data_IF_979212816970
#
_entry.id   IF_979212816970
#
_cell.length_a   1.000
_cell.length_b   1.000
_cell.length_c   1.000
_cell.angle_alpha   90.00
_cell.angle_beta   90.00
_cell.angle_gamma   90.00
#
_symmetry.space_group_name_H-M   'P 1'
#
loop_
_entity.id
_entity.type
_entity.pdbx_description
1 polymer ?
#
# COMPACT_ATOMS: atom_id res chain seq x y z
N UNK A 1 4.36 50.34 -56.16
CA UNK A 1 4.48 48.96 -55.95
C UNK A 1 5.28 47.82 -55.16
N UNK A 2 4.46 47.06 -55.05
CA UNK A 2 4.61 45.43 -54.08
C UNK A 2 4.33 46.37 -52.51
N UNK A 3 4.20 46.26 -51.80
CA UNK A 3 3.99 45.85 -49.88
C UNK A 3 4.49 44.13 -49.64
N UNK A 4 5.71 44.02 -49.12
CA UNK A 4 6.10 42.74 -48.44
C UNK A 4 5.89 43.18 -47.22
N UNK A 5 5.00 42.38 -46.21
CA UNK A 5 4.80 42.25 -45.08
C UNK A 5 5.62 41.39 -44.20
N UNK A 6 6.39 41.30 -43.48
CA UNK A 6 6.87 40.01 -42.94
C UNK A 6 5.88 39.93 -41.96
N UNK A 7 5.16 38.28 -41.47
CA UNK A 7 4.41 38.51 -40.20
C UNK A 7 5.53 37.49 -39.51
N UNK A 8 5.65 38.04 -37.91
CA UNK A 8 5.92 37.80 -37.30
C UNK A 8 5.34 37.04 -36.39
N UNK A 9 4.97 35.50 -36.51
CA UNK A 9 4.17 34.73 -35.57
C UNK A 9 5.33 34.82 -34.25
N UNK A 10 4.54 35.10 -33.55
CA UNK A 10 4.92 35.21 -31.90
C UNK A 10 4.23 33.98 -31.44
N UNK A 11 4.49 32.51 -31.71
CA UNK A 11 4.19 31.73 -30.84
C UNK A 11 4.40 31.66 -29.43
N UNK A 12 3.15 32.33 -29.21
CA UNK A 12 2.72 32.00 -27.62
C UNK A 12 3.37 30.49 -27.77
N UNK A 13 4.46 30.10 -27.08
CA UNK A 13 4.10 28.76 -26.13
C UNK A 13 3.52 28.44 -24.88
N UNK A 14 2.06 27.95 -25.24
CA UNK A 14 1.28 27.55 -24.47
C UNK A 14 1.84 27.28 -22.88
N UNK A 15 1.73 28.01 -21.73
CA UNK A 15 2.45 27.48 -20.62
C UNK A 15 1.99 26.08 -20.13
N UNK A 16 3.27 25.47 -19.86
CA UNK A 16 3.38 23.93 -19.41
C UNK A 16 2.49 24.77 -17.91
N UNK A 17 0.60 24.43 -17.58
CA UNK A 17 0.40 24.42 -16.28
C UNK A 17 0.76 23.21 -15.57
N UNK A 18 2.15 23.23 -14.97
CA UNK A 18 2.87 22.59 -13.97
C UNK A 18 1.36 22.68 -13.19
N UNK A 19 0.68 21.19 -12.84
CA UNK A 19 0.05 21.04 -11.55
C UNK A 19 1.10 20.90 -10.65
N UNK A 20 0.53 22.04 -9.69
CA UNK A 20 1.34 22.31 -8.53
C UNK A 20 1.14 20.98 -7.57
N UNK A 21 2.20 20.71 -7.12
CA UNK A 21 1.92 19.75 -6.19
C UNK A 21 2.14 20.43 -4.91
N UNK A 22 0.93 20.72 -4.19
CA UNK A 22 1.14 21.52 -2.72
C UNK A 22 1.15 20.49 -1.03
N UNK A 23 2.42 20.14 -1.06
CA UNK A 23 2.45 19.57 0.84
C UNK A 23 1.26 20.14 1.41
N UNK A 24 0.42 19.81 2.24
CA UNK A 24 -0.43 20.02 3.18
C UNK A 24 -0.22 19.34 4.48
N UNK A 25 0.55 18.55 4.62
CA UNK A 25 0.87 18.02 5.91
C UNK A 25 2.30 17.72 6.18
N UNK A 26 3.33 18.15 6.76
CA UNK A 26 4.29 17.56 6.76
C UNK A 26 4.54 17.04 8.08
N UNK A 27 5.45 15.69 8.25
CA UNK A 27 5.52 14.86 10.17
C UNK A 27 6.71 13.76 9.58
N UNK A 28 7.05 13.44 10.70
CA UNK A 28 7.57 12.13 10.99
C UNK A 28 6.64 11.02 12.14
N UNK A 29 5.13 11.86 12.48
CA UNK A 29 4.88 10.97 13.16
C UNK A 29 4.03 9.81 12.03
N UNK A 30 3.38 8.25 12.59
CA UNK A 30 2.96 7.60 11.53
C UNK A 30 1.27 7.58 11.18
N UNK A 31 1.24 7.88 10.29
CA UNK A 31 -0.07 8.85 9.55
C UNK A 31 -0.56 7.28 9.34
N UNK A 32 -1.84 7.47 8.73
CA UNK A 32 -2.83 6.32 8.66
C UNK A 32 -3.30 6.45 7.02
N UNK A 33 -5.03 6.51 7.25
CA UNK A 33 -5.45 7.56 6.47
C UNK A 33 -5.70 9.28 6.28
N UNK A 34 -5.59 10.19 5.28
CA UNK A 34 -5.80 11.27 5.37
C UNK A 34 -7.14 11.52 4.21
N UNK A 35 -7.85 12.18 4.81
CA UNK A 35 -8.42 13.40 3.73
C UNK A 35 -8.83 15.10 3.83
N UNK A 36 -9.28 15.30 2.65
CA UNK A 36 -9.73 16.97 2.61
C UNK A 36 -11.13 17.36 3.02
N UNK A 37 -11.42 17.94 3.78
CA UNK A 37 -13.41 18.55 3.84
C UNK A 37 -13.42 19.64 3.77
N UNK A 38 -14.25 19.96 2.78
CA UNK A 38 -14.28 21.57 2.37
C UNK A 38 -13.34 22.36 1.72
N UNK A 39 -12.46 21.36 1.19
CA UNK A 39 -10.92 22.07 0.35
C UNK A 39 -10.57 23.15 1.68
N UNK A 40 -10.64 22.60 3.18
CA UNK A 40 -9.70 23.98 3.92
C UNK A 40 -9.93 22.81 5.12
N UNK A 41 -10.09 21.69 5.48
CA UNK A 41 -10.08 20.88 7.01
C UNK A 41 -9.77 19.38 6.70
N UNK A 42 -8.34 19.16 6.84
CA UNK A 42 -7.43 17.78 6.65
C UNK A 42 -8.23 17.15 7.71
N UNK A 43 -8.56 16.09 7.74
CA UNK A 43 -8.50 14.83 8.79
C UNK A 43 -7.37 13.76 8.54
N UNK A 44 -7.15 13.26 9.41
CA UNK A 44 -6.60 12.17 9.24
C UNK A 44 -6.15 10.86 10.80
N UNK A 45 -6.02 10.07 10.36
CA UNK A 45 -5.47 9.39 11.42
C UNK A 45 -4.25 9.30 11.75
N UNK A 46 -4.25 9.34 13.23
CA UNK A 46 -2.69 8.89 13.87
C UNK A 46 -2.58 8.16 14.71
N UNK A 47 -1.47 7.12 14.59
CA UNK A 47 -1.08 6.22 15.89
C UNK A 47 -0.29 6.80 16.89
N UNK A 48 -0.91 6.49 18.12
CA UNK A 48 -0.74 7.15 19.80
C UNK A 48 -0.12 5.27 19.79
N UNK A 49 0.89 5.98 21.24
CA UNK A 49 0.97 4.49 22.02
C UNK A 49 -0.46 3.36 22.71
N UNK A 50 -1.56 4.53 23.12
CA UNK A 50 -3.16 3.90 23.64
C UNK A 50 -3.87 3.86 22.60
N UNK A 51 -3.66 3.65 21.32
CA UNK A 51 -4.74 4.04 20.23
C UNK A 51 -4.60 4.11 18.63
N UNK A 52 -5.78 4.58 17.80
CA UNK A 52 -5.54 5.08 16.57
C UNK A 52 -6.68 6.17 16.97
N UNK A 53 -6.18 7.62 16.69
CA UNK A 53 -7.19 8.74 16.85
C UNK A 53 -7.13 9.30 15.58
N UNK A 54 -8.37 10.24 15.59
CA UNK A 54 -8.73 10.97 14.33
C UNK A 54 -8.53 12.33 14.59
N UNK A 55 -7.63 13.11 14.19
CA UNK A 55 -7.20 14.54 14.42
C UNK A 55 -7.94 15.26 13.05
N UNK A 56 -8.11 16.48 13.28
CA UNK A 56 -8.56 17.53 12.33
C UNK A 56 -7.14 18.74 12.28
N UNK A 57 -7.27 19.78 11.51
CA UNK A 57 -6.59 20.63 11.24
C UNK A 57 -6.82 21.08 9.79
N UNK A 58 -7.00 22.76 10.48
CA UNK A 58 -7.24 23.64 8.82
C UNK A 58 -6.06 23.71 8.16
N UNK A 59 -6.08 23.51 7.07
CA UNK A 59 -5.23 23.61 5.98
C UNK A 59 -4.29 24.66 5.58
N UNK A 60 -4.96 25.89 6.08
CA UNK A 60 -4.30 27.69 6.18
C UNK A 60 -3.59 27.90 7.30
N UNK A 61 -4.05 27.09 8.52
CA UNK A 61 -3.35 27.48 10.02
C UNK A 61 -2.75 26.18 10.47
N UNK A 62 -1.64 25.93 9.97
CA UNK A 62 -0.66 24.96 10.32
C UNK A 62 -0.17 24.59 11.94
N UNK A 63 -0.52 23.98 12.30
CA UNK A 63 -0.59 23.67 14.08
C UNK A 63 -1.92 24.08 14.76
N UNK A 64 -2.76 24.49 14.19
CA UNK A 64 -4.21 24.08 14.62
C UNK A 64 -4.64 22.75 14.82
N UNK A 65 -3.64 21.54 14.42
CA UNK A 65 -4.14 20.19 14.96
C UNK A 65 -4.82 19.88 16.28
N UNK A 66 -6.08 19.20 15.99
CA UNK A 66 -6.82 18.62 17.41
C UNK A 66 -7.13 17.70 17.32
N UNK A 67 -7.55 16.62 18.58
CA UNK A 67 -8.12 15.58 18.50
C UNK A 67 -9.89 15.62 18.38
N UNK A 68 -10.00 15.27 17.40
CA UNK A 68 -11.43 15.02 16.45
C UNK A 68 -12.48 14.75 17.43
N UNK A 69 -12.40 15.03 18.93
CA UNK A 69 -13.39 13.95 19.70
C UNK A 69 -14.65 13.28 19.43
N UNK A 70 -15.46 14.19 18.55
CA UNK A 70 -16.85 13.60 18.46
C UNK A 70 -16.65 11.76 17.67
N UNK A 71 -15.56 12.16 16.61
CA UNK A 71 -14.93 11.10 15.74
C UNK A 71 -14.34 9.80 16.66
N UNK A 72 -13.81 10.03 17.67
CA UNK A 72 -12.87 9.05 18.72
C UNK A 72 -13.50 8.80 19.17
N UNK A 73 -14.50 7.10 19.38
CA UNK A 73 -15.55 6.98 20.24
C UNK A 73 -14.82 5.46 20.62
N UNK A 74 -13.57 5.26 20.84
CA UNK A 74 -12.53 3.88 21.24
C UNK A 74 -11.20 3.76 21.03
N UNK A 75 -10.58 2.75 21.00
CA UNK A 75 -9.05 2.69 20.89
C UNK A 75 -8.56 2.58 19.73
N UNK A 76 -9.50 2.33 18.84
CA UNK A 76 -9.20 1.96 17.33
C UNK A 76 -10.37 2.98 16.85
N UNK A 77 -9.52 3.96 15.69
CA UNK A 77 -10.74 5.10 15.12
C UNK A 77 -9.59 5.34 14.09
N UNK A 78 -10.35 5.02 12.84
CA UNK A 78 -9.77 5.64 11.44
C UNK A 78 -10.96 5.62 10.35
N UNK A 79 -10.30 6.84 10.34
CA UNK A 79 -10.92 7.67 8.71
C UNK A 79 -11.16 6.15 7.70
N UNK A 80 -12.11 6.32 7.32
CA UNK A 80 -12.58 5.27 6.43
C UNK A 80 -13.18 5.47 4.69
N UNK A 81 -13.28 6.88 4.60
CA UNK A 81 -14.51 7.19 3.35
C UNK A 81 -14.63 8.79 3.64
N UNK A 82 -15.53 9.21 2.95
CA UNK A 82 -16.21 10.48 3.24
C UNK A 82 -16.91 10.86 1.86
N UNK A 83 -18.26 11.44 2.09
CA UNK A 83 -19.04 11.96 0.69
C UNK A 83 -18.36 13.31 0.48
N UNK A 84 -17.87 13.24 -0.50
CA UNK A 84 -17.10 14.97 -1.44
C UNK A 84 -18.37 15.67 -1.19
N UNK A 85 -19.73 15.85 -2.01
CA UNK A 85 -20.34 16.49 -2.26
C UNK A 85 -21.11 16.58 -0.81
N UNK A 86 -21.33 16.35 0.17
CA UNK A 86 -21.56 16.51 1.83
C UNK A 86 -20.66 17.15 2.64
N UNK A 87 -19.71 16.41 2.53
CA UNK A 87 -18.64 16.29 3.35
C UNK A 87 -18.71 15.63 4.32
N UNK A 88 -19.53 14.70 4.47
CA UNK A 88 -20.01 13.45 5.51
C UNK A 88 -18.51 12.89 5.47
N UNK A 89 -18.45 12.56 6.99
CA UNK A 89 -17.35 11.62 7.13
C UNK A 89 -17.46 10.14 7.37
N UNK A 90 -17.04 9.09 7.14
CA UNK A 90 -16.95 7.44 7.31
C UNK A 90 -16.01 7.55 8.82
N UNK A 91 -16.31 6.78 9.65
CA UNK A 91 -14.89 6.46 10.67
C UNK A 91 -15.51 4.96 11.02
N UNK A 92 -14.54 4.24 11.35
CA UNK A 92 -14.41 3.05 11.38
C UNK A 92 -14.06 3.07 13.18
N UNK A 93 -14.82 2.33 13.92
CA UNK A 93 -14.61 3.15 15.28
C UNK A 93 -14.90 1.41 16.39
N UNK A 94 -13.62 0.89 16.34
CA UNK A 94 -13.51 -0.23 17.98
C UNK A 94 -13.73 0.38 19.26
N UNK A 95 -15.03 0.10 19.69
CA UNK A 95 -15.76 0.98 21.36
C UNK A 95 -15.56 -0.68 22.16
N UNK A 96 -15.08 -1.80 21.58
CA UNK A 96 -14.93 -2.92 22.60
C UNK A 96 -14.61 -4.30 21.78
N UNK A 97 -13.95 -5.16 22.52
CA UNK A 97 -13.69 -6.84 21.58
C UNK A 97 -14.84 -6.91 20.60
N UNK A 98 -15.94 -6.98 20.56
CA UNK A 98 -17.15 -7.33 19.56
C UNK A 98 -17.94 -6.44 19.35
N UNK A 99 -17.85 -4.90 19.59
CA UNK A 99 -18.28 -3.77 19.04
C UNK A 99 -17.61 -2.70 17.80
N UNK A 100 -17.74 -3.20 16.34
CA UNK A 100 -17.09 -2.73 15.72
C UNK A 100 -17.90 -2.45 14.42
N UNK A 101 -17.84 -0.94 14.21
CA UNK A 101 -19.00 0.01 13.54
C UNK A 101 -18.12 0.78 12.29
N UNK A 102 -18.50 1.11 11.34
CA UNK A 102 -18.76 2.52 10.27
C UNK A 102 -19.62 3.06 10.65
N UNK A 103 -19.15 4.33 11.87
CA UNK A 103 -20.27 5.46 12.06
C UNK A 103 -20.25 6.45 11.02
N UNK A 104 -21.05 7.44 10.79
CA UNK A 104 -20.93 8.33 9.76
C UNK A 104 -21.40 9.85 10.58
N UNK A 105 -20.69 10.74 9.88
CA UNK A 105 -20.47 12.58 10.64
C UNK A 105 -21.00 12.96 9.57
N UNK A 106 -21.73 13.76 9.59
CA UNK A 106 -21.94 15.42 8.80
C UNK A 106 -21.29 16.19 9.67
N UNK A 107 -20.35 17.08 8.78
CA UNK A 107 -19.81 18.41 9.08
C UNK A 107 -20.38 19.51 8.59
N UNK A 108 -20.92 20.28 9.89
CA UNK A 108 -21.80 21.34 9.83
C UNK A 108 -21.21 22.64 10.93
N UNK A 109 -21.15 24.10 10.48
CA UNK A 109 -20.76 24.85 11.47
C UNK A 109 -19.77 24.57 12.16
N UNK A 110 -18.35 24.14 12.20
CA UNK A 110 -17.19 23.94 12.69
C UNK A 110 -17.13 22.42 13.51
N UNK A 111 -18.60 21.66 13.38
CA UNK A 111 -18.22 20.65 14.07
C UNK A 111 -18.99 19.22 13.52
N UNK A 112 -18.41 17.41 14.35
CA UNK A 112 -19.14 16.78 14.00
C UNK A 112 -20.29 16.17 13.87
N UNK A 113 -21.09 15.47 13.50
CA UNK A 113 -22.57 15.37 13.99
C UNK A 113 -22.62 14.08 13.50
N UNK A 114 -23.18 13.24 14.78
CA UNK A 114 -23.40 11.44 14.63
C UNK A 114 -24.50 11.02 13.02
N UNK A 115 -24.56 10.93 11.78
CA UNK A 115 -26.05 10.70 11.52
C UNK A 115 -26.45 9.02 11.41
N UNK A 116 -25.70 8.07 11.82
CA UNK A 116 -25.80 6.72 11.46
C UNK A 116 -24.87 6.08 12.18
N UNK A 117 -25.01 5.17 11.96
CA UNK A 117 -23.74 3.77 11.63
C UNK A 117 -24.16 2.27 10.66
N UNK A 118 -23.10 1.55 10.72
CA UNK A 118 -23.62 0.35 10.06
C UNK A 118 -22.41 -0.46 11.12
N UNK A 119 -22.92 -1.75 11.51
CA UNK A 119 -22.03 -2.94 11.98
C UNK A 119 -20.99 -3.38 10.52
N UNK A 120 -19.68 -3.58 11.59
CA UNK A 120 -18.82 -4.08 10.34
C UNK A 120 -18.99 -5.73 10.34
N UNK A 121 -18.93 -6.21 9.19
CA UNK A 121 -18.64 -7.17 8.76
C UNK A 121 -18.02 -8.35 9.63
N UNK A 122 -18.82 -9.55 10.06
CA UNK A 122 -18.05 -10.49 11.29
C UNK A 122 -16.84 -10.64 10.04
N UNK A 123 -15.27 -10.14 10.21
CA UNK A 123 -13.93 -10.57 10.02
C UNK A 123 -13.35 -11.77 10.67
N UNK A 124 -12.72 -12.97 9.95
CA UNK A 124 -11.78 -13.84 10.72
C UNK A 124 -10.05 -13.16 10.16
N UNK A 125 -10.14 -12.04 10.66
CA UNK A 125 -8.85 -11.45 10.23
C UNK A 125 -7.45 -11.85 10.53
N UNK A 126 -6.56 -12.61 10.34
CA UNK A 126 -5.29 -13.25 10.37
C UNK A 126 -4.37 -12.12 10.80
N UNK A 127 -4.32 -11.02 10.28
CA UNK A 127 -3.66 -9.80 9.77
C UNK A 127 -3.42 -8.81 11.48
N UNK A 128 -3.01 -8.22 11.28
CA UNK A 128 -3.01 -7.04 12.14
C UNK A 128 -3.26 -5.80 11.38
N UNK A 129 -2.88 -5.58 10.19
CA UNK A 129 -3.55 -4.47 9.76
C UNK A 129 -5.18 -5.25 9.22
N UNK A 130 -5.91 -3.74 9.49
CA UNK A 130 -7.06 -3.95 8.79
C UNK A 130 -7.17 -2.57 8.09
N UNK A 131 -7.39 -2.53 7.11
CA UNK A 131 -7.48 -1.26 5.61
C UNK A 131 -9.24 -1.51 5.55
N UNK A 132 -9.84 -0.37 5.48
CA UNK A 132 -11.12 -0.30 5.23
C UNK A 132 -11.36 0.93 4.25
N UNK A 133 -12.08 0.57 2.82
CA UNK A 133 -12.68 1.69 2.15
C UNK A 133 -14.33 1.77 2.00
N UNK A 134 -15.31 2.64 2.72
CA UNK A 134 -16.57 2.71 2.70
C UNK A 134 -17.23 3.89 1.70
N UNK A 135 -17.64 3.67 0.29
CA UNK A 135 -17.63 4.20 -0.63
C UNK A 135 -19.19 5.06 -0.31
N UNK A 136 -19.27 6.87 -0.67
CA UNK A 136 -19.70 7.45 -0.75
C UNK A 136 -21.60 7.32 -0.68
N UNK A 137 -22.13 6.17 -0.97
CA UNK A 137 -23.45 5.60 -1.19
C UNK A 137 -23.53 4.60 -0.43
N UNK A 138 -22.57 4.33 0.66
CA UNK A 138 -22.44 3.74 1.63
C UNK A 138 -22.96 2.58 1.73
N UNK A 139 -23.12 1.69 0.16
CA UNK A 139 -23.04 0.57 -0.12
C UNK A 139 -22.19 -0.35 -0.28
N UNK A 140 -21.01 -0.29 -0.44
CA UNK A 140 -19.93 -0.77 -1.11
C UNK A 140 -18.35 -0.60 0.04
N UNK A 141 -18.22 -1.99 0.43
CA UNK A 141 -17.07 -2.23 1.49
C UNK A 141 -15.86 -2.36 0.85
N UNK A 142 -14.75 -1.85 0.77
CA UNK A 142 -13.63 -2.34 0.27
C UNK A 142 -12.47 -2.94 1.96
N UNK A 143 -12.35 -4.48 1.68
CA UNK A 143 -11.30 -4.82 2.74
C UNK A 143 -10.37 -5.06 2.60
N UNK A 144 -8.61 -3.99 3.05
CA UNK A 144 -7.80 -5.02 3.20
C UNK A 144 -7.86 -5.91 4.64
N UNK A 145 -7.56 -7.34 4.19
CA UNK A 145 -7.13 -7.80 5.13
C UNK A 145 -6.52 -9.28 5.01
N UNK A 146 -6.46 -10.65 5.72
CA UNK A 146 -6.05 -11.17 5.59
C UNK A 146 -7.38 -12.57 5.78
N UNK A 147 -7.96 -12.66 5.05
CA UNK A 147 -9.18 -13.26 5.32
C UNK A 147 -9.16 -14.97 5.23
N UNK A 148 -7.84 -15.41 5.03
CA UNK A 148 -7.54 -17.46 4.86
C UNK A 148 -6.85 -17.77 3.77
N UNK A 149 -8.20 -17.16 2.75
CA UNK A 149 -8.13 -17.93 1.35
C UNK A 149 -7.12 -16.55 0.50
N UNK A 150 -6.43 -15.85 0.99
CA UNK A 150 -5.02 -14.60 0.37
C UNK A 150 -4.54 -15.73 -1.25
N UNK A 151 -3.97 -14.35 -2.04
CA UNK A 151 -3.39 -14.64 -2.90
C UNK A 151 -2.16 -14.24 -2.59
N UNK A 152 -1.51 -13.44 -1.96
CA UNK A 152 -0.57 -12.64 -0.81
C UNK A 152 -0.92 -12.80 1.13
N UNK A 153 -0.92 -11.62 0.83
CA UNK A 153 -0.44 -11.39 2.84
C UNK A 153 -2.08 -10.91 3.11
N UNK A 154 -2.61 -9.60 2.90
CA UNK A 154 -3.44 -8.16 3.07
C UNK A 154 -3.69 -8.35 1.76
N UNK A 155 -5.12 -9.12 1.54
CA UNK A 155 -5.76 -9.33 -0.33
C UNK A 155 -6.86 -7.82 0.08
N UNK A 156 -7.43 -7.70 -1.17
CA UNK A 156 -8.57 -7.02 -1.35
C UNK A 156 -9.76 -7.43 -1.38
N UNK A 157 -10.59 -6.97 -0.37
CA UNK A 157 -11.84 -7.39 -0.98
C UNK A 157 -13.02 -6.57 -1.22
N UNK A 158 -14.43 -7.08 -1.25
CA UNK A 158 -15.92 -6.28 -2.03
C UNK A 158 -16.37 -7.14 -0.79
N UNK A 159 -17.48 -6.30 -0.09
CA UNK A 159 -18.58 -6.41 0.29
C UNK A 159 -19.92 -5.34 0.38
N UNK A 160 -21.10 -5.67 -0.34
CA UNK A 160 -22.25 -5.15 -0.67
C UNK A 160 -23.20 -4.88 0.78
N UNK A 161 -23.68 -3.84 0.89
CA UNK A 161 -25.07 -3.95 1.83
C UNK A 161 -26.03 -4.21 0.79
N UNK A 162 -26.66 -5.02 1.73
CA UNK A 162 -27.94 -5.68 0.84
C UNK A 162 -29.09 -6.39 1.86
N UNK A 163 -30.16 -5.67 1.94
CA UNK A 163 -31.10 -6.58 3.02
C UNK A 163 -30.73 -5.76 4.69
N UNK A 164 -30.02 -4.89 4.58
CA UNK A 164 -29.74 -4.35 6.30
C UNK A 164 -28.46 -5.05 6.72
N UNK A 165 -27.71 -5.67 6.00
CA UNK A 165 -26.63 -6.70 6.01
C UNK A 165 -25.52 -6.69 5.13
N UNK A 166 -24.02 -6.75 5.75
CA UNK A 166 -23.24 -7.35 4.76
C UNK A 166 -22.89 -8.16 3.76
N UNK A 167 -23.17 -8.10 2.65
CA UNK A 167 -22.48 -9.66 2.38
C UNK A 167 -21.26 -10.04 2.52
N UNK A 168 -21.07 -11.07 2.46
CA UNK A 168 -19.88 -12.15 2.67
C UNK A 168 -18.78 -10.95 2.16
N UNK A 169 -17.66 -10.66 2.66
CA UNK A 169 -15.94 -10.49 1.66
C UNK A 169 -15.83 -11.07 0.94
N UNK A 170 -16.28 -11.07 -0.78
CA UNK A 170 -15.33 -11.66 -1.84
C UNK A 170 -14.27 -10.99 -2.24
N UNK A 171 -12.89 -11.70 -2.19
CA UNK A 171 -11.77 -11.58 -2.78
C UNK A 171 -12.10 -11.12 -4.35
N UNK A 172 -11.12 -9.84 -4.31
CA UNK A 172 -10.83 -9.18 -5.89
C UNK A 172 -10.33 -10.17 -6.50
N UNK A 173 -9.97 -11.50 -6.80
CA UNK A 173 -9.12 -12.32 -7.26
C UNK A 173 -7.50 -11.54 -8.16
N UNK A 174 -7.08 -12.64 -8.91
CA UNK A 174 -5.84 -12.19 -9.29
C UNK A 174 -5.26 -10.80 -10.15
N UNK A 175 -7.21 -10.44 -10.71
CA UNK A 175 -7.12 -9.14 -11.45
C UNK A 175 -6.22 -8.26 -10.47
N UNK A 176 -6.40 -8.19 -9.22
CA UNK A 176 -6.06 -6.78 -8.43
C UNK A 176 -5.05 -7.37 -7.25
N UNK A 177 -5.35 -8.71 -6.65
CA UNK A 177 -4.40 -9.07 -5.54
C UNK A 177 -3.56 -9.95 -6.06
N UNK A 178 -2.55 -9.66 -5.29
CA UNK A 178 -1.16 -10.07 -6.01
C UNK A 178 -0.14 -11.55 -4.67
N UNK A 179 1.00 -11.54 -4.91
CA UNK A 179 1.60 -12.16 -3.61
C UNK A 179 1.92 -10.91 -2.74
N UNK A 180 2.12 -10.11 -2.81
CA UNK A 180 2.27 -8.78 -2.48
C UNK A 180 1.06 -8.60 -0.89
N UNK A 181 1.44 -7.48 -0.07
CA UNK A 181 0.20 -6.96 0.29
C UNK A 181 -0.44 -6.00 0.12
N UNK A 182 -1.57 -5.81 -1.03
CA UNK A 182 -2.42 -4.33 -1.46
C UNK A 182 -3.35 -4.42 0.02
N UNK A 183 -3.21 -2.75 -0.05
CA UNK A 183 -4.08 -1.81 0.96
C UNK A 183 -4.67 -0.40 0.62
N UNK A 184 -4.87 0.43 1.61
CA UNK A 184 -5.61 1.52 0.97
C UNK A 184 -6.16 1.77 0.17
N UNK A 185 -7.34 0.88 -0.05
CA UNK A 185 -7.70 0.76 -1.28
C UNK A 185 -8.87 1.74 -1.04
N UNK A 186 -8.92 2.84 -3.13
CA UNK A 186 -10.23 3.84 -3.10
C UNK A 186 -10.87 3.25 -3.98
N UNK A 187 -12.11 3.98 -4.57
CA UNK A 187 -12.91 3.67 -5.13
C UNK A 187 -13.47 4.50 -5.70
N UNK A 188 -13.04 4.98 -7.15
CA UNK A 188 -14.04 5.98 -7.99
C UNK A 188 -15.12 5.03 -8.83
N UNK A 189 -15.81 5.64 -9.58
CA UNK A 189 -16.81 5.47 -10.72
C UNK A 189 -16.01 4.32 -11.78
N UNK A 190 -15.19 4.84 -12.13
CA UNK A 190 -14.14 4.22 -13.09
C UNK A 190 -13.08 3.57 -13.00
N UNK A 191 -12.51 3.56 -11.54
CA UNK A 191 -11.08 2.32 -11.30
C UNK A 191 -10.89 2.49 -10.00
N UNK A 192 -10.64 1.49 -9.70
CA UNK A 192 -10.24 1.39 -8.09
C UNK A 192 -8.68 1.50 -8.01
N UNK A 193 -8.20 2.29 -7.17
CA UNK A 193 -6.75 2.46 -6.65
C UNK A 193 -6.27 1.75 -5.35
N UNK A 194 -5.16 1.67 -5.45
CA UNK A 194 -4.84 0.65 -4.17
C UNK A 194 -2.89 0.94 -3.93
N UNK A 195 -2.42 0.62 -3.27
CA UNK A 195 -1.41 0.20 -2.66
C UNK A 195 -0.50 -1.05 -2.77
N UNK A 196 0.21 -1.37 -3.43
CA UNK A 196 0.62 -2.51 -3.23
C UNK A 196 2.28 -2.56 -2.34
N UNK A 197 2.71 -3.30 -1.93
CA UNK A 197 4.22 -3.23 -0.97
C UNK A 197 4.80 -3.83 -1.72
N UNK A 198 5.90 -3.93 -2.13
CA UNK A 198 7.17 -4.07 -2.47
C UNK A 198 8.54 -4.38 -1.85
N UNK A 199 8.56 -4.95 -0.53
CA UNK A 199 10.13 -4.93 0.45
C UNK A 199 9.42 -3.75 1.10
N UNK A 200 10.21 -2.69 1.41
CA UNK A 200 9.77 -1.88 2.49
C UNK A 200 9.29 -0.27 1.72
N UNK A 201 9.36 -0.33 0.48
CA UNK A 201 8.29 0.78 -0.76
C UNK A 201 6.81 -0.02 -0.73
N UNK A 202 6.53 1.48 -1.22
CA UNK A 202 5.02 0.51 -1.87
C UNK A 202 4.66 1.89 -3.05
N UNK A 203 3.94 0.97 -3.56
CA UNK A 203 3.40 1.99 -4.86
C UNK A 203 1.81 1.86 -5.10
N UNK A 204 1.08 3.38 -5.66
CA UNK A 204 -0.03 3.32 -5.92
C UNK A 204 -0.45 2.58 -7.20
N UNK A 205 -1.54 2.06 -7.51
CA UNK A 205 -2.06 1.47 -8.92
C UNK A 205 -3.14 1.21 -9.07
N UNK A 206 -3.58 1.38 -10.55
CA UNK A 206 -4.96 1.61 -10.33
C UNK A 206 -5.32 0.27 -11.54
N UNK A 207 -6.78 0.01 -11.62
CA UNK A 207 -7.36 -1.32 -12.70
C UNK A 207 -8.55 -0.15 -12.49
N UNK A 208 -9.28 -0.39 -13.78
CA UNK A 208 -10.62 0.13 -14.62
C UNK A 208 -11.68 -0.37 -14.20
N UNK A 209 -12.68 -0.10 -13.79
CA UNK A 209 -13.60 -0.88 -13.52
C UNK A 209 -14.60 -1.17 -14.92
N UNK A 210 -14.72 -2.63 -15.38
CA UNK A 210 -16.24 -3.11 -16.05
C UNK A 210 -17.21 -3.38 -14.96
N UNK A 211 -17.99 -2.78 -15.33
CA UNK A 211 -19.74 -2.91 -14.55
C UNK A 211 -19.87 -3.19 -13.09
N UNK A 212 -18.85 -2.64 -12.60
CA UNK A 212 -18.34 -1.82 -11.26
C UNK A 212 -17.71 -2.70 -10.26
N UNK A 213 -16.59 -3.85 -11.17
CA UNK A 213 -15.78 -4.56 -10.65
C UNK A 213 -14.67 -4.31 -11.33
N UNK A 214 -13.26 -4.53 -10.61
CA UNK A 214 -12.09 -4.16 -11.53
C UNK A 214 -11.93 -5.71 -12.32
N UNK A 215 -11.88 -4.97 -13.63
CA UNK A 215 -11.22 -5.41 -15.23
C UNK A 215 -10.59 -6.17 -15.12
N UNK A 216 -10.59 -7.41 -15.83
CA UNK A 216 -9.36 -8.56 -16.14
C UNK A 216 -7.90 -7.91 -16.76
N UNK A 217 -7.54 -7.10 -16.08
CA UNK A 217 -6.68 -6.41 -16.41
C UNK A 217 -5.19 -5.97 -15.73
N UNK A 218 -4.10 -6.52 -16.33
CA UNK A 218 -2.84 -5.95 -15.22
C UNK A 218 -2.83 -4.82 -14.74
N UNK A 219 -2.96 -4.27 -13.52
CA UNK A 219 -2.77 -3.11 -12.83
C UNK A 219 -1.52 -2.21 -13.12
N UNK A 220 -1.83 -0.86 -13.52
CA UNK A 220 -1.04 0.09 -14.11
C UNK A 220 -0.23 0.74 -12.60
N UNK A 221 0.81 0.85 -12.33
CA UNK A 221 1.44 1.51 -11.11
C UNK A 221 1.45 3.18 -12.14
N UNK A 222 0.62 3.83 -11.07
CA UNK A 222 0.04 5.43 -11.18
C UNK A 222 1.68 5.73 -11.68
N UNK A 223 1.87 6.48 -13.00
CA UNK A 223 3.04 7.40 -13.32
C UNK A 223 3.32 8.52 -12.46
N UNK A 224 4.75 9.39 -12.87
CA UNK A 224 4.78 10.87 -11.70
C UNK A 224 4.82 10.96 -10.43
N UNK A 225 4.07 12.19 -9.85
CA UNK A 225 4.47 12.60 -8.49
C UNK A 225 3.95 11.88 -7.80
N UNK A 226 2.93 10.89 -7.79
CA UNK A 226 2.27 10.18 -7.15
C UNK A 226 3.09 9.22 -6.41
N UNK A 227 3.78 8.48 -7.23
CA UNK A 227 4.46 6.99 -6.60
C UNK A 227 6.29 7.49 -7.09
N UNK A 228 6.27 8.74 -5.52
CA UNK A 228 7.89 8.55 -5.27
C UNK A 228 8.74 7.47 -5.37
N UNK A 229 9.89 6.91 -5.90
CA UNK A 229 10.42 6.00 -6.17
C UNK A 229 11.63 5.55 -5.26
N UNK A 230 11.62 4.75 -4.69
CA UNK A 230 11.93 4.19 -3.01
C UNK A 230 11.55 4.72 -1.75
N UNK A 231 10.14 5.24 -2.10
CA UNK A 231 9.71 5.39 -0.87
C UNK A 231 8.25 4.68 -0.82
N UNK A 232 7.35 4.74 0.35
CA UNK A 232 6.72 4.00 0.68
C UNK A 232 5.24 5.40 0.34
N UNK A 233 4.48 4.49 -1.07
CA UNK A 233 3.38 5.94 -1.56
C UNK A 233 2.32 5.38 -1.20
N UNK A 234 0.60 5.79 -0.54
CA UNK A 234 -0.31 5.39 0.07
C UNK A 234 -1.30 6.35 0.22
N UNK A 235 -2.83 5.73 0.36
CA UNK A 235 -3.70 6.79 0.57
C UNK A 235 -4.03 7.65 -0.36
N UNK A 236 -4.01 7.12 -1.74
CA UNK A 236 -4.22 8.12 -2.91
C UNK A 236 -6.01 7.77 -2.93
N UNK A 237 -6.03 9.30 -3.08
CA UNK A 237 -7.57 9.60 -3.39
C UNK A 237 -7.46 10.62 -5.00
N UNK A 238 -9.23 10.76 -5.60
CA UNK A 238 -8.81 11.59 -6.29
C UNK A 238 -10.72 12.08 -6.58
N UNK A 239 -10.75 13.47 -6.63
CA UNK A 239 -11.95 14.02 -6.71
C UNK A 239 -12.15 14.87 -7.89
N UNK A 240 -12.43 14.54 -9.27
CA UNK A 240 -12.54 14.64 -10.53
C UNK A 240 -10.94 15.16 -10.63
N UNK A 241 -10.51 16.15 -11.01
CA UNK A 241 -9.69 16.29 -11.27
C UNK A 241 -8.21 16.95 -10.14
N UNK A 242 -8.65 16.64 -8.72
CA UNK A 242 -8.03 16.86 -8.06
C UNK A 242 -7.85 15.77 -6.76
N UNK A 243 -6.07 15.49 -6.72
CA UNK A 243 -5.81 14.00 -6.44
C UNK A 243 -4.81 14.57 -4.58
N UNK A 244 -5.17 13.76 -4.24
CA UNK A 244 -4.30 13.44 -3.01
C UNK A 244 -3.70 12.37 -2.44
N UNK A 245 -2.51 12.34 -2.07
CA UNK A 245 -1.92 11.07 -1.64
C UNK A 245 -0.62 11.29 -0.28
N UNK A 246 -0.15 10.23 0.35
CA UNK A 246 0.90 10.12 1.09
C UNK A 246 2.31 9.85 0.77
N UNK A 247 3.24 10.27 0.62
CA UNK A 247 4.39 9.41 1.05
C UNK A 247 5.94 9.97 2.02
N UNK A 248 5.77 8.48 2.42
CA UNK A 248 6.63 8.11 3.04
C UNK A 248 8.28 7.87 2.77
N UNK A 249 9.28 8.27 3.15
CA UNK A 249 10.55 8.62 2.63
C UNK A 249 11.31 7.47 3.77
N UNK A 250 12.69 7.28 3.36
CA UNK A 250 13.57 6.28 3.86
C UNK A 250 13.57 7.33 5.32
N UNK A 251 13.91 8.90 5.19
CA UNK A 251 14.48 9.20 6.13
C UNK A 251 13.65 9.67 7.33
N UNK A 252 12.20 9.12 6.81
CA UNK A 252 11.58 8.95 8.18
C UNK A 252 10.08 10.05 7.90
N UNK A 253 11.04 11.30 6.84
CA UNK A 253 9.91 12.03 6.40
C UNK A 253 8.42 11.48 5.66
N UNK A 254 7.51 12.05 5.89
CA UNK A 254 6.02 12.08 5.56
C UNK A 254 5.14 12.83 4.92
N UNK A 255 4.65 12.90 3.70
CA UNK A 255 3.91 14.32 3.76
C UNK A 255 2.85 13.71 2.93
N UNK A 256 1.79 14.53 3.05
CA UNK A 256 0.12 14.39 2.44
C UNK A 256 0.49 15.26 1.55
N UNK A 257 0.31 15.25 0.11
CA UNK A 257 0.15 15.97 -0.75
C UNK A 257 -1.24 16.48 -1.57
N UNK A 258 -1.39 17.34 -2.10
CA UNK A 258 -2.29 17.54 -2.76
C UNK A 258 -2.19 18.55 -4.10
N UNK A 259 -2.71 17.76 -5.34
CA UNK A 259 -2.58 18.33 -6.71
C UNK A 259 -4.15 19.05 -7.24
N UNK A 260 -4.19 19.95 -7.67
CA UNK A 260 -5.24 20.70 -8.78
C UNK A 260 -6.26 21.64 -7.81
N UNK A 261 -6.01 22.83 -8.45
CA UNK A 261 -7.27 23.98 -8.41
C UNK A 261 -7.47 24.65 -9.81
N UNK A 262 -8.13 25.11 -10.79
CA UNK A 262 -7.83 25.17 -11.53
C UNK A 262 -7.13 25.28 -13.17
N UNK A 263 -7.39 24.87 -14.22
CA UNK A 263 -8.90 25.31 -14.85
C UNK A 263 -8.49 23.98 -16.23
N UNK A 264 -10.05 23.77 -16.84
CA UNK A 264 -10.20 22.80 -17.77
C UNK A 264 -10.06 23.22 -19.05
N UNK A 265 -9.41 22.14 -20.14
CA UNK A 265 -9.67 22.07 -21.08
C UNK A 265 -9.09 20.57 -21.83
N UNK A 266 -10.09 20.56 -22.90
CA UNK A 266 -10.38 18.90 -23.22
C UNK A 266 -9.53 18.64 -23.97
N UNK A 267 -9.09 17.23 -23.91
CA UNK A 267 -8.23 16.80 -24.77
C UNK A 267 -7.63 16.45 -26.16
N UNK A 268 -6.59 16.90 -26.13
CA UNK A 268 -6.08 16.71 -27.70
C UNK A 268 -5.43 15.34 -28.22
N UNK A 269 -5.52 14.93 -29.58
CA UNK A 269 -5.55 13.32 -29.66
C UNK A 269 -4.10 12.92 -29.26
N UNK A 270 -3.78 11.59 -29.49
CA UNK A 270 -3.06 10.63 -30.11
C UNK A 270 -1.83 10.72 -31.02
N UNK A 271 -1.03 11.72 -30.88
CA UNK A 271 0.43 11.58 -31.53
C UNK A 271 0.93 10.41 -31.65
N UNK A 272 1.66 9.93 -32.84
CA UNK A 272 2.13 8.89 -32.97
C UNK A 272 3.73 8.86 -32.86
N UNK A 273 3.74 7.68 -32.83
CA UNK A 273 4.99 7.26 -32.69
C UNK A 273 6.09 7.48 -33.74
N UNK A 274 7.07 7.85 -33.71
CA UNK A 274 8.35 8.35 -34.76
C UNK A 274 9.89 7.96 -34.37
N UNK A 275 10.39 6.88 -34.87
CA UNK A 275 11.53 6.52 -35.47
C UNK A 275 12.68 6.29 -33.97
N UNK A 276 13.19 5.17 -34.07
CA UNK A 276 15.26 4.98 -33.60
C UNK A 276 15.94 5.69 -34.46
N UNK A 277 16.70 6.16 -34.12
CA UNK A 277 17.76 5.92 -34.75
C UNK A 277 18.80 4.17 -34.35
N UNK A 278 19.68 3.59 -35.51
CA UNK A 278 20.54 2.21 -34.99
C UNK A 278 21.94 2.88 -35.08
N UNK A 279 23.12 1.70 -34.74
CA UNK A 279 23.67 1.74 -33.71
C UNK A 279 25.35 2.24 -33.92
N UNK A 280 25.63 2.31 -32.86
CA UNK A 280 27.37 3.09 -32.69
C UNK A 280 27.86 2.05 -31.72
N UNK A 281 29.10 1.53 -32.74
CA UNK A 281 29.91 0.10 -32.06
C UNK A 281 30.30 -0.30 -30.74
N UNK A 282 30.33 -1.50 -30.60
CA UNK A 282 30.69 -2.44 -29.84
C UNK A 282 32.41 -2.04 -29.05
N UNK A 283 32.62 -1.88 -27.61
CA UNK A 283 33.59 -1.64 -27.11
C UNK A 283 33.78 -3.22 -26.54
N UNK A 284 34.69 -4.19 -26.49
CA UNK A 284 34.79 -5.63 -26.16
C UNK A 284 35.17 -5.09 -24.47
N UNK A 285 34.54 -5.91 -23.85
CA UNK A 285 35.17 -6.21 -22.59
C UNK A 285 36.01 -6.95 -22.69
N UNK A 286 37.50 -6.37 -21.60
CA UNK A 286 38.41 -7.22 -20.96
C UNK A 286 38.08 -8.19 -20.22
N UNK A 287 38.71 -9.64 -20.08
CA UNK A 287 38.27 -10.43 -19.01
C UNK A 287 38.98 -10.04 -17.82
N UNK A 288 38.10 -9.69 -16.32
CA UNK A 288 38.30 -9.91 -15.40
C UNK A 288 38.29 -10.91 -14.57
N UNK A 289 38.96 -11.62 -13.64
CA UNK A 289 39.04 -13.19 -13.43
C UNK A 289 38.14 -13.59 -12.57
N UNK A 290 37.53 -14.61 -13.35
CA UNK A 290 36.61 -16.14 -11.92
C UNK A 290 36.84 -15.38 -10.76
N UNK A 291 35.91 -14.80 -9.92
CA UNK A 291 35.94 -15.48 -8.39
C UNK A 291 35.81 -17.10 -8.10
N UNK A 292 36.84 -17.79 -7.79
CA UNK A 292 36.80 -19.35 -7.34
C UNK A 292 35.74 -19.35 -6.96
N UNK A 293 35.32 -20.34 -6.81
CA UNK A 293 34.16 -21.52 -6.69
C UNK A 293 34.37 -21.84 -4.99
N UNK A 294 33.51 -20.68 -4.49
CA UNK A 294 33.64 -21.20 -2.91
C UNK A 294 32.23 -22.31 -2.92
N UNK A 295 32.90 -23.43 -2.71
CA UNK A 295 32.05 -24.45 -1.72
C UNK A 295 31.78 -23.74 -0.35
N UNK A 296 30.68 -23.62 0.26
CA UNK A 296 30.16 -23.61 1.14
C UNK A 296 28.86 -23.06 1.45
N UNK A 297 27.84 -23.26 2.56
CA UNK A 297 27.50 -24.84 2.78
C UNK A 297 26.32 -25.44 2.75
N UNK A 298 26.02 -26.60 2.92
CA UNK A 298 24.67 -26.95 2.91
C UNK A 298 23.26 -26.58 2.97
N UNK A 299 23.29 -24.78 3.64
CA UNK A 299 22.28 -23.94 4.83
C UNK A 299 22.73 -22.60 3.96
N UNK A 300 21.50 -22.14 4.29
CA UNK A 300 21.19 -20.91 3.67
C UNK A 300 20.34 -19.87 4.90
N UNK A 301 21.07 -18.49 4.93
CA UNK A 301 20.71 -17.70 5.70
C UNK A 301 20.28 -16.09 5.22
N UNK A 302 18.75 -15.81 5.09
CA UNK A 302 18.49 -14.98 4.83
C UNK A 302 18.12 -13.81 5.55
N UNK A 303 18.73 -12.70 5.50
CA UNK A 303 18.20 -11.17 6.33
C UNK A 303 17.19 -10.87 6.21
N UNK A 304 16.91 -10.06 7.70
CA UNK A 304 15.39 -9.45 7.64
C UNK A 304 15.48 -8.17 7.87
N UNK A 305 14.86 -7.13 7.31
CA UNK A 305 14.79 -5.59 8.21
C UNK A 305 13.94 -5.88 9.14
N UNK A 306 14.08 -4.83 10.33
CA UNK A 306 13.08 -4.78 11.56
C UNK A 306 11.59 -4.34 11.52
N UNK A 307 11.10 -5.70 11.93
CA UNK A 307 9.55 -5.46 11.72
C UNK A 307 9.08 -5.80 10.62
N UNK A 308 10.42 -6.41 9.26
CA UNK A 308 9.53 -6.93 8.26
C UNK A 308 9.39 -8.83 8.31
N UNK A 309 8.35 -8.94 7.75
CA UNK A 309 7.77 -10.28 7.70
C UNK A 309 8.59 -10.99 6.27
N UNK A 310 9.00 -10.15 5.10
CA UNK A 310 9.16 -10.43 3.91
C UNK A 310 10.54 -10.45 3.45
N UNK A 311 10.83 -11.36 2.62
CA UNK A 311 12.37 -11.32 1.93
C UNK A 311 12.59 -9.74 0.74
N UNK A 312 13.17 -8.83 0.86
CA UNK A 312 13.51 -8.07 -0.10
C UNK A 312 14.16 -9.07 -1.59
N UNK A 313 13.81 -7.81 -2.54
CA UNK A 313 14.41 -8.31 -4.15
C UNK A 313 15.73 -9.48 -4.15
N UNK A 314 16.53 -9.28 -3.15
CA UNK A 314 17.94 -9.16 -3.05
C UNK A 314 17.86 -10.70 -2.50
N UNK A 315 17.09 -10.92 -1.30
CA UNK A 315 17.48 -11.87 -1.20
C UNK A 315 16.24 -13.20 -1.12
N UNK A 316 15.20 -12.63 -1.75
CA UNK A 316 14.19 -13.49 -2.35
C UNK A 316 14.56 -13.86 -3.97
N UNK A 317 15.64 -13.16 -4.48
CA UNK A 317 16.34 -13.65 -5.86
C UNK A 317 17.46 -15.20 -5.03
N UNK A 318 17.79 -14.80 -4.19
CA UNK A 318 18.85 -15.40 -2.93
C UNK A 318 18.03 -17.44 -2.60
N UNK A 319 17.23 -16.93 -2.20
CA UNK A 319 16.06 -18.12 -2.24
C UNK A 319 16.15 -18.88 -3.20
N UNK A 320 15.26 -18.05 -4.25
CA UNK A 320 15.04 -18.45 -5.52
C UNK A 320 16.45 -19.57 -6.37
N UNK A 321 17.56 -19.18 -6.14
CA UNK A 321 18.69 -19.75 -6.60
C UNK A 321 19.14 -20.89 -6.15
N UNK A 322 18.88 -21.02 -4.39
CA UNK A 322 19.02 -21.72 -3.46
C UNK A 322 17.99 -22.88 -4.03
N UNK A 323 16.85 -22.74 -3.91
CA UNK A 323 15.75 -23.51 -4.69
C UNK A 323 16.02 -24.25 -5.56
N UNK A 324 16.29 -23.75 -6.78
CA UNK A 324 16.65 -24.29 -7.89
C UNK A 324 17.67 -25.43 -8.52
N UNK A 325 18.69 -24.95 -7.19
CA UNK A 325 19.58 -26.03 -7.51
C UNK A 325 19.67 -27.41 -6.44
N UNK A 326 18.14 -27.36 -5.77
CA UNK A 326 17.74 -28.46 -4.45
C UNK A 326 17.41 -29.49 -5.59
N UNK A 327 17.65 -31.19 -5.28
CA UNK A 327 16.73 -31.92 -5.59
C UNK A 327 15.27 -31.87 -5.17
N UNK A 328 14.51 -32.75 -6.30
CA UNK A 328 13.09 -33.35 -6.59
C UNK A 328 12.87 -33.67 -5.12
N UNK A 329 12.03 -33.55 -4.03
CA UNK A 329 12.04 -34.17 -2.80
C UNK A 329 13.04 -33.64 -1.30
N UNK A 330 13.60 -32.64 -1.85
CA UNK A 330 14.85 -32.42 -0.35
C UNK A 330 13.83 -31.77 0.30
N UNK A 331 14.74 -32.19 1.47
CA UNK A 331 14.18 -31.97 3.14
C UNK A 331 14.57 -30.57 3.14
N UNK A 332 13.95 -29.51 3.46
CA UNK A 332 13.91 -28.57 3.99
C UNK A 332 13.61 -27.53 5.16
N UNK A 333 14.60 -27.80 6.24
CA UNK A 333 14.10 -27.31 8.02
C UNK A 333 14.39 -25.32 8.00
N UNK A 334 13.43 -25.14 7.74
CA UNK A 334 13.12 -23.59 8.00
C UNK A 334 12.87 -22.64 9.37
N UNK A 335 13.74 -22.37 9.56
CA UNK A 335 13.58 -21.50 11.19
C UNK A 335 14.05 -20.27 11.22
N UNK A 336 12.90 -19.49 11.39
CA UNK A 336 12.36 -17.87 11.28
C UNK A 336 12.77 -17.49 12.83
N UNK A 337 13.59 -16.33 12.72
CA UNK A 337 14.44 -15.65 14.02
C UNK A 337 13.69 -14.11 14.21
N UNK A 338 13.68 -13.70 15.49
CA UNK A 338 13.55 -12.04 15.39
C UNK A 338 14.35 -11.89 16.81
N UNK A 339 14.60 -10.55 16.90
CA UNK A 339 15.16 -9.76 18.08
C UNK A 339 14.98 -9.60 19.09
N UNK A 340 15.23 -8.77 20.21
CA UNK A 340 14.57 -8.56 21.36
C UNK A 340 13.88 -7.34 21.36
N UNK A 341 13.62 -6.66 20.15
CA UNK A 341 12.62 -5.65 19.91
C UNK A 341 11.18 -5.57 19.93
N UNK A 342 10.29 -5.41 20.75
CA UNK A 342 9.18 -5.47 20.83
C UNK A 342 8.34 -6.15 21.81
N UNK A 343 7.26 -6.56 21.66
CA UNK A 343 6.39 -7.55 23.06
C UNK A 343 6.68 -8.55 22.35
N UNK A 344 7.18 -9.64 23.53
CA UNK A 344 6.97 -10.91 23.41
C UNK A 344 6.28 -11.75 21.95
N UNK A 345 5.27 -11.38 22.45
CA UNK A 345 3.93 -11.96 21.68
C UNK A 345 4.00 -11.10 20.26
N UNK A 346 4.93 -10.27 19.75
CA UNK A 346 5.33 -9.75 18.90
C UNK A 346 6.17 -10.46 18.20
N UNK A 347 7.44 -10.93 18.97
CA UNK A 347 8.55 -11.20 18.83
C UNK A 347 8.73 -12.68 17.88
N UNK A 348 7.56 -13.49 18.62
CA UNK A 348 7.54 -14.96 18.41
C UNK A 348 6.13 -14.81 17.54
N UNK A 349 5.65 -13.94 17.11
CA UNK A 349 4.56 -13.99 15.70
C UNK A 349 5.36 -13.55 14.56
N UNK A 350 6.48 -12.74 14.64
CA UNK A 350 7.36 -12.13 13.69
C UNK A 350 8.06 -13.41 12.92
N UNK A 351 8.96 -13.89 13.61
CA UNK A 351 10.15 -15.26 13.72
C UNK A 351 9.01 -16.01 13.36
N UNK A 352 7.89 -16.73 13.56
CA UNK A 352 6.81 -17.89 12.78
C UNK A 352 6.28 -17.14 11.95
N UNK A 353 5.83 -16.23 11.43
CA UNK A 353 5.75 -15.53 9.81
C UNK A 353 6.62 -15.75 9.06
N UNK A 354 7.70 -15.24 9.61
CA UNK A 354 9.02 -15.68 8.82
C UNK A 354 9.39 -16.86 7.64
N UNK A 355 9.07 -17.82 9.15
CA UNK A 355 9.91 -18.86 8.68
C UNK A 355 9.17 -19.74 7.40
N UNK A 356 7.12 -19.49 7.73
CA UNK A 356 6.03 -19.26 7.20
C UNK A 356 6.60 -19.14 5.87
N UNK A 357 6.60 -18.11 5.38
CA UNK A 357 6.59 -16.89 4.32
C UNK A 357 7.57 -18.32 3.36
N UNK A 358 9.05 -18.35 4.00
CA UNK A 358 10.06 -18.92 3.09
C UNK A 358 9.38 -20.57 2.95
N UNK A 359 8.89 -21.11 4.04
CA UNK A 359 8.49 -22.37 3.47
C UNK A 359 7.18 -22.08 2.32
N UNK A 360 6.28 -21.40 2.36
CA UNK A 360 5.48 -21.41 1.45
C UNK A 360 5.69 -20.38 0.07
N UNK A 361 7.00 -19.99 0.17
CA UNK A 361 7.74 -19.61 -1.00
C UNK A 361 8.06 -20.88 -1.76
N UNK A 362 8.70 -21.95 -0.85
CA UNK A 362 9.49 -22.81 -1.67
C UNK A 362 8.18 -23.75 -2.30
N UNK A 363 7.02 -23.83 -1.52
CA UNK A 363 6.23 -24.67 -2.49
C UNK A 363 5.46 -24.28 -3.53
N UNK A 364 5.47 -22.88 -3.42
CA UNK A 364 4.40 -22.08 -4.39
C UNK A 364 5.24 -20.91 -5.55
N UNK A 365 6.44 -20.96 -5.43
CA UNK A 365 7.48 -20.13 -6.16
C UNK A 365 8.48 -21.20 -7.14
N UNK A 366 8.37 -22.40 -7.38
CA UNK A 366 9.12 -22.92 -8.57
C UNK A 366 7.79 -24.23 -8.34
N UNK A 367 7.03 -23.72 -9.70
CA UNK A 367 5.61 -25.04 -10.34
C UNK A 367 6.45 -26.07 -10.81
N UNK A 368 6.66 -27.29 -10.19
CA UNK A 368 7.61 -28.60 -10.73
C UNK A 368 8.70 -29.32 -9.73
N UNK A 369 8.73 -28.21 -8.93
CA UNK A 369 9.75 -29.02 -7.59
C UNK A 369 8.97 -28.95 -6.38
N UNK A 370 9.21 -29.85 -5.60
CA UNK A 370 8.33 -30.23 -4.19
C UNK A 370 9.39 -30.72 -3.50
N UNK A 371 9.18 -30.15 -2.41
CA UNK A 371 9.98 -30.09 -1.03
C UNK A 371 9.20 -30.77 -0.05
N UNK A 372 9.92 -31.23 0.92
CA UNK A 372 9.53 -32.01 2.80
C UNK A 372 9.92 -30.86 3.62
N UNK A 373 9.14 -29.71 4.18
CA UNK A 373 9.45 -28.81 4.79
C UNK A 373 8.92 -28.50 6.06
N UNK A 374 9.31 -28.43 6.64
CA UNK A 374 9.18 -28.00 8.39
C UNK A 374 9.88 -27.10 8.99
N UNK A 375 9.29 -26.16 9.77
CA UNK A 375 9.30 -24.80 10.05
C UNK A 375 9.35 -24.27 11.73
N UNK A 376 10.02 -24.34 12.13
CA UNK A 376 10.54 -23.87 13.41
C UNK A 376 10.65 -22.15 13.32
N UNK A 377 10.78 -21.84 15.12
CA UNK A 377 11.04 -20.11 14.93
C UNK A 377 11.51 -20.00 16.88
N UNK A 378 12.76 -18.91 16.48
CA UNK A 378 13.40 -18.50 17.38
C UNK A 378 13.32 -17.14 18.00
N UNK A 379 13.17 -16.81 19.10
CA UNK A 379 13.43 -15.32 19.61
C UNK A 379 14.45 -15.37 20.57
N UNK A 380 15.82 -14.23 19.85
CA UNK A 380 16.30 -13.81 20.15
C UNK A 380 16.72 -13.35 21.24
N UNK A 381 17.22 -12.98 22.53
CA UNK A 381 17.36 -11.79 23.56
C UNK A 381 17.91 -10.43 23.29
N UNK A 382 18.91 -10.43 22.06
CA UNK A 382 20.00 -9.74 22.06
C UNK A 382 19.34 -8.98 20.68
N UNK A 383 19.66 -7.39 21.16
CA UNK A 383 18.50 -6.42 19.60
C UNK A 383 20.07 -6.40 18.40
N UNK A 384 19.70 -6.31 17.04
CA UNK A 384 20.49 -6.35 15.82
C UNK A 384 19.75 -6.86 14.63
N UNK A 385 20.42 -6.62 14.00
CA UNK A 385 20.15 -6.72 12.39
C UNK A 385 20.19 -8.57 12.16
N UNK A 386 21.49 -9.01 13.12
CA UNK A 386 22.10 -10.25 12.64
C UNK A 386 21.18 -11.38 12.92
N UNK A 387 20.03 -10.84 13.96
CA UNK A 387 19.33 -11.76 14.54
C UNK A 387 17.84 -11.72 14.15
N UNK A 388 17.64 -10.61 12.82
CA UNK A 388 16.25 -10.50 11.91
C UNK A 388 16.97 -11.61 11.07
N UNK A 389 16.39 -12.78 10.99
CA UNK A 389 16.67 -13.47 9.93
C UNK A 389 15.96 -15.12 9.53
N UNK A 390 16.00 -15.65 8.33
CA UNK A 390 15.55 -17.43 8.20
C UNK A 390 16.77 -17.92 8.12
N UNK A 391 16.80 -18.98 8.64
CA UNK A 391 18.02 -20.06 8.59
C UNK A 391 16.93 -21.31 7.99
N UNK A 392 17.89 -21.70 6.68
CA UNK A 392 16.97 -22.98 5.93
C UNK A 392 18.23 -24.19 5.92
N UNK A 393 17.88 -25.10 6.82
CA UNK A 393 18.19 -26.23 6.49
C UNK A 393 18.58 -27.36 5.77
N UNK A 394 19.62 -27.85 5.21
CA UNK A 394 19.01 -29.59 4.63
C UNK A 394 18.68 -30.83 5.61
N UNK A 395 17.76 -31.35 5.01
CA UNK A 395 18.03 -32.59 6.31
C UNK A 395 18.47 -33.43 5.81
N UNK A 396 18.66 -34.94 6.15
CA UNK A 396 19.46 -35.77 5.47
C UNK A 396 18.40 -36.73 5.01
#
# INVERSE_FOLDING_TARGET
MKKIIYTLAVCTMGGLSVQAQTPIKETREELMDVALINDSLLIYTKKEKEGQFLYTELQDAPGSAQKAAPLNAGTVNMLVGHNPATGEVYVYQRRGRRDEVIAFYAYSGGGFTKTGEKQLPRLRNNSRNLGLFLTPDKNTLLISAELGRTQGYDDLYRSTWEGGRWSKPRNLGKAVNSRQAEFAPFLTQDSLYFSRKEGDVAYVYAVPLQDGLPAEAVPARLSGKVNREGAFNAYYKRQGTRELWFTAEATGARTAYVSGAEAATAPAPAAAEEARPAPLAEGQPTPMPLPAAVARPADLQLPYRFNSLYLDKAAAKELHAFLQRQPQGARLHVTGFSDARGTEEARREVSRKRAAFVAWYAQRMLPGKHFAISTDHQVVEEEGAAYRKVEIRLGE
#
